data_IF_436951838253
#
_entry.id   IF_436951838253
#
_cell.length_a   1.000
_cell.length_b   1.000
_cell.length_c   1.000
_cell.angle_alpha   90.00
_cell.angle_beta   90.00
_cell.angle_gamma   90.00
#
_symmetry.space_group_name_H-M   'P 1'
#
loop_
_entity.id
_entity.type
_entity.pdbx_description
1 polymer ?
#
# COMPACT_ATOMS: atom_id res chain seq x y z
N UNK A 1 15.58 -48.11 -12.78
CA UNK A 1 15.63 -47.63 -14.35
C UNK A 1 14.11 -46.85 -14.63
N UNK A 2 14.37 -45.53 -14.70
CA UNK A 2 12.86 -44.58 -15.27
C UNK A 2 13.63 -43.58 -15.49
N UNK A 3 13.14 -42.78 -17.09
CA UNK A 3 13.75 -41.43 -17.62
C UNK A 3 13.29 -40.50 -16.20
N UNK A 4 14.09 -39.59 -15.89
CA UNK A 4 13.67 -38.58 -16.01
C UNK A 4 13.65 -37.43 -16.76
N UNK A 5 12.87 -36.72 -17.37
CA UNK A 5 12.35 -35.64 -18.71
C UNK A 5 12.72 -34.50 -17.89
N UNK A 6 13.83 -33.98 -18.46
CA UNK A 6 14.14 -32.68 -18.21
C UNK A 6 13.42 -31.75 -18.67
N UNK A 7 12.29 -30.92 -18.42
CA UNK A 7 11.56 -29.83 -19.26
C UNK A 7 12.58 -28.83 -19.64
N UNK A 8 13.04 -28.55 -20.39
CA UNK A 8 13.72 -27.48 -21.03
C UNK A 8 13.63 -26.01 -20.89
N UNK A 9 14.06 -24.54 -20.67
CA UNK A 9 13.86 -23.75 -20.53
C UNK A 9 13.12 -23.16 -21.94
N UNK A 10 12.56 -23.85 -22.40
CA UNK A 10 12.02 -23.09 -23.85
C UNK A 10 10.52 -22.99 -23.76
N UNK A 11 9.75 -23.63 -22.33
CA UNK A 11 8.67 -23.99 -21.99
C UNK A 11 7.60 -22.23 -21.40
N UNK A 12 8.92 -21.66 -20.90
CA UNK A 12 7.86 -20.59 -19.66
C UNK A 12 7.95 -19.13 -20.76
N UNK A 13 9.09 -19.34 -21.45
CA UNK A 13 8.90 -17.71 -22.01
C UNK A 13 8.46 -17.76 -23.59
N UNK A 14 7.32 -18.31 -24.12
CA UNK A 14 6.81 -18.13 -25.61
C UNK A 14 5.53 -17.85 -25.05
N UNK A 15 4.76 -17.14 -24.71
CA UNK A 15 3.24 -16.64 -24.80
C UNK A 15 3.18 -15.20 -24.24
N UNK A 16 4.43 -14.42 -24.73
CA UNK A 16 4.23 -12.90 -25.02
C UNK A 16 5.21 -12.59 -26.51
N UNK A 17 4.90 -12.94 -27.33
CA UNK A 17 5.90 -12.76 -27.81
C UNK A 17 4.92 -12.43 -29.16
N UNK A 18 4.48 -11.14 -30.00
CA UNK A 18 3.74 -10.85 -31.08
C UNK A 18 2.88 -10.85 -31.64
N UNK A 19 1.80 -10.37 -30.79
CA UNK A 19 0.61 -9.98 -31.09
C UNK A 19 1.09 -8.36 -32.14
N UNK A 20 0.40 -8.52 -33.64
CA UNK A 20 0.64 -7.45 -34.33
C UNK A 20 -0.32 -6.36 -33.52
N UNK A 21 0.74 -4.99 -32.88
CA UNK A 21 0.11 -3.67 -32.21
C UNK A 21 -0.55 -2.90 -33.29
N UNK A 22 -1.02 -3.31 -34.31
CA UNK A 22 -2.14 -2.68 -35.54
C UNK A 22 -3.84 -3.24 -35.06
N UNK A 23 -3.65 -4.46 -34.51
CA UNK A 23 -5.45 -4.90 -34.34
C UNK A 23 -5.83 -4.65 -32.99
N UNK A 24 -5.32 -4.38 -32.45
CA UNK A 24 -5.70 -4.31 -30.42
C UNK A 24 -6.37 -2.95 -30.38
N UNK A 25 -6.86 -2.11 -31.54
CA UNK A 25 -7.20 -0.76 -31.01
C UNK A 25 -8.98 -0.50 -31.43
N UNK A 26 -9.32 -1.41 -31.41
CA UNK A 26 -11.14 -1.68 -31.42
C UNK A 26 -11.85 -2.94 -31.46
N UNK A 27 -11.34 -3.61 -30.42
CA UNK A 27 -12.77 -4.44 -29.53
C UNK A 27 -13.13 -3.34 -28.27
N UNK A 28 -14.22 -3.02 -28.17
CA UNK A 28 -14.68 -2.22 -26.62
C UNK A 28 -14.44 -3.72 -25.95
N UNK A 29 -13.84 -3.53 -24.87
CA UNK A 29 -13.72 -4.64 -23.99
C UNK A 29 -14.68 -4.49 -23.00
N UNK A 30 -15.27 -5.47 -23.00
CA UNK A 30 -16.36 -5.29 -21.57
C UNK A 30 -15.52 -5.67 -20.52
N UNK A 31 -14.28 -5.55 -20.38
CA UNK A 31 -13.48 -5.36 -18.91
C UNK A 31 -13.52 -3.50 -17.91
N UNK A 32 -13.67 -4.35 -16.60
CA UNK A 32 -14.66 -3.07 -15.76
C UNK A 32 -13.57 -1.84 -15.46
N UNK A 33 -13.91 -0.30 -15.96
CA UNK A 33 -12.59 0.21 -15.34
C UNK A 33 -12.04 0.04 -14.04
N UNK A 34 -10.42 0.26 -13.70
CA UNK A 34 -9.98 -0.22 -12.35
C UNK A 34 -10.66 0.42 -11.20
N UNK A 35 -10.54 0.45 -10.19
CA UNK A 35 -10.75 0.67 -9.00
C UNK A 35 -9.39 0.35 -8.28
N UNK A 36 -8.40 0.75 -8.74
CA UNK A 36 -7.10 0.18 -7.80
C UNK A 36 -6.94 0.93 -6.11
N UNK A 37 -6.80 0.28 -5.06
CA UNK A 37 -6.51 0.20 -3.68
C UNK A 37 -5.52 0.22 -3.65
N UNK A 38 -4.35 0.16 -4.33
CA UNK A 38 -2.53 1.05 -3.89
C UNK A 38 -2.29 1.49 -5.20
N UNK A 39 -2.30 2.74 -5.12
CA UNK A 39 -0.57 3.58 -5.72
C UNK A 39 -0.35 4.44 -4.82
N UNK A 40 0.58 5.19 -5.38
CA UNK A 40 1.74 6.11 -5.01
C UNK A 40 1.38 7.34 -5.41
N UNK A 41 1.20 8.24 -4.08
CA UNK A 41 1.66 9.01 -4.24
C UNK A 41 3.05 9.97 -3.88
N UNK A 42 3.84 10.75 -5.11
CA UNK A 42 5.44 11.41 -4.45
C UNK A 42 4.54 12.89 -4.09
N UNK A 43 5.22 13.43 -2.87
CA UNK A 43 4.52 14.59 -2.13
C UNK A 43 5.37 15.63 -2.73
N UNK A 44 4.51 17.01 -3.48
CA UNK A 44 5.05 17.76 -3.95
C UNK A 44 6.06 18.86 -2.58
N UNK A 45 6.93 19.35 -3.11
CA UNK A 45 8.11 20.32 -1.94
C UNK A 45 7.20 21.26 -0.71
N UNK A 46 6.48 21.63 -1.17
CA UNK A 46 5.44 22.63 -0.64
C UNK A 46 4.36 21.91 0.31
N UNK A 47 4.15 20.56 0.72
CA UNK A 47 3.17 20.03 1.24
C UNK A 47 3.03 20.66 2.59
N UNK A 48 4.54 20.78 3.21
CA UNK A 48 4.78 20.84 4.03
C UNK A 48 5.15 22.30 4.39
N UNK A 49 5.87 22.85 3.66
CA UNK A 49 6.50 24.29 3.44
C UNK A 49 5.49 25.62 3.46
N UNK A 50 4.52 25.35 2.74
CA UNK A 50 2.79 25.84 2.93
C UNK A 50 2.27 25.98 3.91
N UNK A 51 2.08 24.83 4.83
CA UNK A 51 0.68 24.54 5.84
C UNK A 51 1.92 24.72 7.13
N UNK A 52 3.27 24.76 7.59
CA UNK A 52 4.02 24.02 8.32
C UNK A 52 3.95 25.89 9.24
N UNK A 53 3.73 26.63 10.77
CA UNK A 53 4.20 27.54 11.07
C UNK A 53 5.94 28.16 11.24
N UNK A 54 5.84 29.19 10.71
CA UNK A 54 7.18 29.94 10.17
C UNK A 54 8.35 29.15 10.91
N UNK A 55 8.19 29.05 12.29
CA UNK A 55 9.45 28.45 13.25
C UNK A 55 9.82 27.61 12.95
N UNK A 56 8.72 26.10 12.14
CA UNK A 56 9.05 25.11 11.77
C UNK A 56 9.60 25.13 10.21
N UNK A 57 9.48 25.90 9.61
CA UNK A 57 10.28 25.80 8.30
C UNK A 57 11.75 25.05 7.95
N UNK A 58 12.19 25.48 8.76
CA UNK A 58 13.68 25.12 8.59
C UNK A 58 14.04 23.73 8.99
N UNK A 59 12.93 23.33 9.99
CA UNK A 59 13.48 22.13 10.66
C UNK A 59 12.14 20.66 10.20
N UNK A 60 11.32 21.04 9.52
CA UNK A 60 10.06 20.38 9.16
C UNK A 60 10.67 20.25 7.53
N UNK A 61 9.77 19.48 6.97
CA UNK A 61 9.71 18.41 6.02
C UNK A 61 10.43 19.43 4.34
N UNK A 62 11.39 19.52 3.92
CA UNK A 62 11.58 20.41 2.57
C UNK A 62 12.37 19.25 1.83
N UNK A 63 12.91 19.85 0.54
CA UNK A 63 13.42 19.03 0.00
C UNK A 63 14.91 20.00 -0.68
N UNK A 64 15.51 19.07 -0.79
CA UNK A 64 17.37 20.12 -1.07
C UNK A 64 17.79 18.91 -2.14
N UNK A 65 18.69 19.22 -2.59
CA UNK A 65 18.89 18.44 -4.15
C UNK A 65 20.64 18.23 -3.70
N UNK A 66 20.97 17.23 -3.54
CA UNK A 66 22.46 16.07 -2.79
C UNK A 66 22.98 14.98 -3.79
N UNK A 67 24.50 15.02 -3.62
CA UNK A 67 24.69 13.86 -4.14
C UNK A 67 24.33 12.63 -3.58
N UNK A 68 24.45 11.12 -3.66
CA UNK A 68 24.44 10.03 -3.20
C UNK A 68 25.92 9.86 -3.01
N UNK A 69 26.33 9.78 -1.45
CA UNK A 69 27.46 9.07 -0.99
C UNK A 69 27.78 7.45 -1.06
N UNK A 70 26.60 7.02 -0.18
CA UNK A 70 26.48 5.79 -0.17
C UNK A 70 25.06 5.24 -0.04
N UNK A 71 25.23 3.96 -1.11
CA UNK A 71 23.82 3.30 -0.55
C UNK A 71 24.25 2.12 -0.43
N UNK A 72 23.49 1.48 0.92
CA UNK A 72 24.07 -0.36 1.51
C UNK A 72 22.32 -0.80 1.39
N UNK A 73 22.50 -2.18 1.24
CA UNK A 73 21.17 -2.66 1.37
C UNK A 73 21.80 -3.81 2.34
N UNK A 74 21.14 -4.05 3.54
CA UNK A 74 21.58 -4.79 4.71
C UNK A 74 20.61 -5.08 5.93
N UNK A 75 20.53 -6.40 6.37
CA UNK A 75 19.21 -6.95 6.80
C UNK A 75 18.13 -6.40 6.54
N UNK A 76 17.57 -6.29 5.29
CA UNK A 76 16.13 -5.96 4.73
C UNK A 76 16.02 -4.51 4.47
N UNK A 77 17.26 -3.90 4.32
CA UNK A 77 17.25 -2.47 4.91
C UNK A 77 17.98 -1.61 3.94
N UNK A 78 17.22 -0.98 3.24
CA UNK A 78 18.30 0.30 2.33
C UNK A 78 18.78 1.45 3.23
N UNK A 79 19.79 1.80 3.18
CA UNK A 79 20.55 2.78 4.09
C UNK A 79 21.25 3.77 2.96
N UNK A 80 20.72 4.71 2.55
CA UNK A 80 20.99 6.14 1.42
C UNK A 80 21.94 7.05 2.53
N UNK A 81 23.08 7.21 2.08
CA UNK A 81 23.75 8.44 3.02
C UNK A 81 24.04 9.49 2.38
N UNK A 82 23.37 10.79 2.30
CA UNK A 82 23.71 11.93 1.63
C UNK A 82 24.44 12.15 1.85
N UNK A 83 25.63 12.86 0.49
CA UNK A 83 27.02 13.84 0.28
C UNK A 83 26.20 15.10 0.68
N UNK A 84 28.19 15.61 0.66
CA UNK A 84 28.27 17.10 0.79
C UNK A 84 28.11 17.70 -0.53
N UNK A 85 27.35 18.99 -0.73
CA UNK A 85 28.19 19.93 -1.86
C UNK A 85 29.19 19.54 -2.42
N UNK A 86 29.97 19.24 -3.81
CA UNK A 86 31.17 18.50 -4.52
C UNK A 86 31.41 16.94 -4.43
N UNK A 87 31.07 16.63 -3.59
CA UNK A 87 31.20 15.08 -3.74
C UNK A 87 30.78 14.48 -4.74
N UNK A 88 31.43 13.52 -5.37
CA UNK A 88 31.69 12.83 -6.65
C UNK A 88 30.17 11.77 -6.71
N UNK A 89 29.44 12.06 -6.55
CA UNK A 89 27.79 10.61 -6.26
C UNK A 89 26.66 11.15 -7.39
N UNK A 90 25.75 10.11 -7.33
CA UNK A 90 24.77 10.55 -8.78
C UNK A 90 24.37 11.93 -7.58
N UNK A 91 23.01 12.68 -8.18
CA UNK A 91 22.26 13.70 -7.30
C UNK A 91 21.28 13.47 -8.11
N UNK A 92 20.19 13.47 -6.57
CA UNK A 92 19.15 13.35 -6.63
C UNK A 92 18.37 14.48 -5.56
N UNK A 93 17.58 14.58 -6.01
CA UNK A 93 15.99 15.69 -4.00
C UNK A 93 16.09 14.51 -3.26
N UNK A 94 16.39 15.32 -2.35
CA UNK A 94 16.33 14.69 -0.91
C UNK A 94 15.40 15.05 -0.06
N UNK A 95 14.31 14.55 0.92
CA UNK A 95 13.74 14.88 1.62
C UNK A 95 14.73 15.16 2.92
N UNK A 96 14.87 16.46 3.97
CA UNK A 96 15.19 16.54 4.89
C UNK A 96 14.52 16.81 5.91
N UNK A 97 14.41 16.12 6.87
CA UNK A 97 13.17 16.35 8.35
C UNK A 97 13.90 16.27 9.81
N UNK A 98 14.37 16.94 10.38
CA UNK A 98 15.13 17.23 11.46
C UNK A 98 16.70 16.89 11.03
N UNK A 99 16.85 15.34 11.55
CA UNK A 99 18.45 14.72 11.29
C UNK A 99 18.11 13.43 10.40
N UNK A 100 17.52 13.58 9.39
CA UNK A 100 16.53 12.32 8.58
C UNK A 100 16.73 13.24 7.50
N UNK A 101 17.73 12.30 6.41
CA UNK A 101 17.66 12.39 5.42
C UNK A 101 17.15 11.21 4.35
N UNK A 102 16.11 11.40 3.44
CA UNK A 102 15.57 10.43 2.69
C UNK A 102 15.52 11.01 1.02
N UNK A 103 15.89 9.97 -0.13
CA UNK A 103 16.57 10.31 -1.20
C UNK A 103 15.11 9.60 -2.10
N UNK A 104 14.51 10.70 -3.32
CA UNK A 104 13.79 10.11 -3.93
C UNK A 104 14.38 9.26 -5.05
N UNK A 105 13.42 7.50 -5.07
CA UNK A 105 14.36 6.88 -5.87
C UNK A 105 14.09 6.75 -6.90
N UNK A 106 14.66 5.67 -7.94
CA UNK A 106 13.83 5.15 -9.08
C UNK A 106 13.15 4.03 -8.77
N UNK A 107 12.94 3.27 -7.87
CA UNK A 107 12.06 2.34 -7.38
C UNK A 107 10.65 2.77 -6.95
N UNK A 108 10.49 4.26 -6.25
CA UNK A 108 9.15 5.00 -5.69
C UNK A 108 8.64 5.33 -7.22
N UNK A 109 9.39 5.28 -8.09
CA UNK A 109 8.56 6.33 -9.31
C UNK A 109 9.25 5.39 -10.94
N UNK A 110 9.16 4.04 -11.01
CA UNK A 110 9.64 3.39 -11.86
C UNK A 110 8.77 3.61 -13.26
N UNK A 111 7.57 4.25 -13.30
CA UNK A 111 6.69 3.48 -14.66
C UNK A 111 7.30 4.95 -16.02
N UNK A 112 6.73 4.07 -16.56
CA UNK A 112 7.98 4.62 -18.41
C UNK A 112 9.24 4.23 -17.95
N UNK A 113 9.75 3.10 -17.50
CA UNK A 113 10.95 2.84 -17.55
C UNK A 113 10.90 1.44 -17.98
N UNK A 114 12.04 1.07 -18.66
CA UNK A 114 11.95 -0.85 -18.82
C UNK A 114 12.82 -1.25 -17.75
N UNK A 115 12.39 -3.14 -17.70
CA UNK A 115 12.78 -3.38 -16.34
C UNK A 115 14.06 -3.58 -16.44
N UNK A 116 15.32 -3.56 -17.06
CA UNK A 116 16.74 -3.07 -17.13
C UNK A 116 17.14 -1.97 -16.52
N UNK A 117 16.10 -1.08 -16.73
CA UNK A 117 16.77 0.40 -16.49
C UNK A 117 16.16 1.17 -14.98
N UNK A 118 15.18 0.14 -14.52
CA UNK A 118 14.54 -0.01 -13.10
C UNK A 118 16.27 -0.45 -12.35
N UNK A 119 16.84 1.05 -11.50
CA UNK A 119 17.96 0.70 -10.51
C UNK A 119 17.92 1.11 -9.41
N UNK A 120 18.21 0.63 -8.44
CA UNK A 120 18.47 1.39 -6.71
C UNK A 120 19.66 2.38 -7.36
N UNK A 121 18.70 3.92 -7.70
CA UNK A 121 19.56 5.24 -8.12
C UNK A 121 18.79 6.30 -7.61
N UNK A 122 19.16 7.82 -6.48
CA UNK A 122 18.24 8.69 -6.48
C UNK A 122 18.13 9.39 -7.44
N UNK A 123 17.09 9.88 -7.73
CA UNK A 123 16.34 10.93 -8.62
C UNK A 123 15.95 12.18 -8.19
N UNK A 124 15.81 13.37 -9.35
CA UNK A 124 15.54 14.17 -9.29
C UNK A 124 13.90 14.35 -9.40
N UNK A 125 13.01 15.12 -9.20
CA UNK A 125 11.84 15.46 -9.92
C UNK A 125 11.18 15.16 -10.97
N UNK A 126 12.36 16.18 -11.77
CA UNK A 126 12.46 15.83 -13.69
C UNK A 126 12.92 15.12 -14.02
N UNK A 127 13.44 13.95 -13.29
CA UNK A 127 13.41 12.51 -13.76
C UNK A 127 12.33 11.53 -13.83
N UNK A 128 11.63 11.68 -12.83
CA UNK A 128 10.03 10.93 -12.88
C UNK A 128 9.12 11.78 -13.55
N UNK A 129 8.33 10.57 -13.57
CA UNK A 129 6.99 11.06 -14.26
C UNK A 129 6.05 11.83 -14.08
N UNK A 130 5.30 12.98 -14.08
CA UNK A 130 5.08 13.80 -13.60
C UNK A 130 3.48 13.55 -12.87
N UNK A 131 3.13 12.65 -13.30
CA UNK A 131 1.86 11.50 -13.17
C UNK A 131 2.38 10.96 -11.59
N UNK A 132 3.51 10.93 -10.89
CA UNK A 132 3.49 10.55 -9.55
C UNK A 132 3.74 12.18 -8.07
N UNK A 133 3.22 13.18 -8.85
CA UNK A 133 3.39 14.44 -7.77
C UNK A 133 2.35 15.15 -8.50
N UNK A 134 1.63 15.37 -9.93
CA UNK A 134 0.68 16.07 -10.66
C UNK A 134 -0.57 15.53 -10.57
N UNK A 135 -1.45 16.30 -10.28
CA UNK A 135 -3.09 15.65 -10.21
C UNK A 135 -3.41 15.29 -11.51
N UNK A 136 -3.06 16.30 -12.55
CA UNK A 136 -4.01 16.87 -13.94
C UNK A 136 -3.22 15.80 -14.58
N UNK A 137 -1.92 15.34 -14.52
CA UNK A 137 -0.99 13.99 -15.59
C UNK A 137 -1.28 12.63 -14.77
N UNK A 138 -1.21 12.70 -13.29
CA UNK A 138 -2.15 11.75 -12.93
C UNK A 138 -3.19 11.08 -13.13
N UNK A 139 -4.72 12.28 -13.72
CA UNK A 139 -5.81 11.51 -14.29
C UNK A 139 -5.29 11.44 -15.70
N UNK A 140 -4.34 12.03 -16.51
CA UNK A 140 -4.34 11.42 -17.52
C UNK A 140 -2.89 9.69 -17.43
N UNK A 141 -2.69 9.72 -16.74
CA UNK A 141 -2.32 8.31 -16.90
C UNK A 141 -2.78 7.21 -16.55
N UNK A 142 -4.05 7.66 -15.40
CA UNK A 142 -4.94 7.04 -15.28
C UNK A 142 -6.02 6.60 -16.56
N UNK A 143 -5.96 7.45 -17.33
CA UNK A 143 -6.63 6.86 -18.65
C UNK A 143 -5.98 5.92 -19.38
N UNK A 144 -4.89 6.33 -19.77
CA UNK A 144 -3.82 5.55 -20.20
C UNK A 144 -4.16 4.21 -19.78
N UNK A 145 -4.26 3.92 -18.69
CA UNK A 145 -4.51 2.73 -17.76
C UNK A 145 -5.36 1.95 -17.33
N UNK A 146 -6.87 2.67 -18.14
CA UNK A 146 -8.04 1.91 -17.59
C UNK A 146 -8.05 2.38 -16.34
N UNK A 147 -7.48 2.87 -15.37
CA UNK A 147 -7.79 2.99 -13.87
C UNK A 147 -9.37 4.36 -14.07
N UNK A 148 -10.31 4.09 -13.35
CA UNK A 148 -11.51 5.18 -12.59
C UNK A 148 -11.10 5.48 -11.67
N UNK A 149 -10.82 5.73 -10.57
CA UNK A 149 -10.57 6.24 -9.16
C UNK A 149 -8.96 5.13 -8.83
N UNK A 150 -7.98 5.78 -8.02
CA UNK A 150 -6.88 4.97 -7.04
C UNK A 150 -6.69 5.83 -5.60
N UNK A 151 -6.78 4.98 -5.00
CA UNK A 151 -6.19 5.29 -3.53
C UNK A 151 -4.80 5.08 -3.47
N UNK A 152 -4.18 6.36 -2.91
CA UNK A 152 -2.86 6.89 -2.89
C UNK A 152 -1.68 6.81 -1.71
N UNK A 153 -1.00 5.75 -1.83
CA UNK A 153 -0.23 5.49 -0.57
C UNK A 153 1.02 6.74 -0.50
N UNK A 154 1.28 7.16 0.53
CA UNK A 154 2.38 8.53 0.88
C UNK A 154 4.10 7.94 0.65
N UNK A 155 4.93 8.77 -0.32
CA UNK A 155 6.28 8.13 -0.55
C UNK A 155 7.12 8.77 0.53
N UNK A 156 7.45 10.02 0.57
CA UNK A 156 8.50 10.72 2.07
C UNK A 156 7.85 10.41 3.66
N UNK A 157 6.49 10.54 3.74
CA UNK A 157 5.95 9.58 5.14
C UNK A 157 6.55 8.37 5.58
N UNK A 158 6.79 7.53 4.83
CA UNK A 158 6.81 6.17 4.38
C UNK A 158 5.30 5.64 4.46
N UNK A 159 4.48 4.51 4.07
CA UNK A 159 3.62 3.94 3.96
C UNK A 159 2.25 4.30 4.99
N UNK A 160 2.78 4.77 6.44
CA UNK A 160 2.13 5.22 7.33
C UNK A 160 2.16 5.83 8.12
N UNK A 161 3.26 6.63 8.02
CA UNK A 161 3.60 7.96 8.90
C UNK A 161 4.89 7.53 9.64
N UNK A 162 5.66 6.37 9.20
CA UNK A 162 6.97 6.04 10.18
C UNK A 162 8.15 7.32 10.23
N UNK A 163 8.14 7.85 9.58
CA UNK A 163 8.87 9.30 9.45
C UNK A 163 8.29 9.77 10.60
N UNK A 164 7.40 10.20 10.79
CA UNK A 164 7.23 11.33 12.10
C UNK A 164 7.06 10.53 12.87
N UNK A 165 7.32 9.51 12.95
CA UNK A 165 7.00 8.51 14.56
C UNK A 165 8.55 8.15 14.99
N UNK A 166 9.25 8.36 14.02
CA UNK A 166 11.16 8.47 14.04
C UNK A 166 11.14 9.97 14.30
N UNK A 167 10.52 10.94 14.36
CA UNK A 167 10.91 12.35 14.87
C UNK A 167 10.98 12.83 16.42
N UNK A 168 11.93 13.63 16.61
CA UNK A 168 12.06 13.93 18.27
C UNK A 168 11.23 14.71 18.66
N UNK A 169 11.02 15.95 17.90
CA UNK A 169 9.88 17.11 18.10
C UNK A 169 8.29 16.56 17.44
N UNK A 170 7.85 16.21 18.74
CA UNK A 170 6.29 15.40 18.53
C UNK A 170 5.20 16.74 18.38
N UNK A 171 5.19 17.44 18.55
CA UNK A 171 4.47 18.55 18.23
C UNK A 171 4.68 19.01 16.62
N UNK A 172 6.17 18.89 16.23
CA UNK A 172 6.00 19.21 14.83
C UNK A 172 5.60 18.47 13.78
N UNK A 173 5.78 16.64 14.72
CA UNK A 173 5.31 15.41 13.59
C UNK A 173 3.65 15.70 13.75
N UNK A 174 3.14 16.08 14.98
CA UNK A 174 1.90 15.76 14.45
C UNK A 174 0.96 17.31 13.62
N UNK A 175 2.19 18.07 13.89
CA UNK A 175 1.26 19.18 12.58
C UNK A 175 1.85 18.73 10.87
N UNK A 176 3.10 17.72 11.01
CA UNK A 176 3.24 17.02 9.85
C UNK A 176 2.45 16.13 9.31
N UNK A 177 1.77 15.38 10.12
CA UNK A 177 0.91 14.62 9.87
C UNK A 177 -0.27 15.25 9.17
N UNK A 178 -1.02 16.22 10.39
CA UNK A 178 -1.94 17.26 9.74
C UNK A 178 -2.11 17.82 8.46
N UNK A 179 -0.71 18.16 8.34
CA UNK A 179 -0.43 19.10 6.73
C UNK A 179 -0.67 18.00 5.74
N UNK A 180 -0.10 16.68 6.09
CA UNK A 180 -0.10 15.98 4.90
C UNK A 180 -1.78 15.45 4.64
N UNK A 181 -2.58 15.31 5.74
CA UNK A 181 -3.94 14.79 5.76
C UNK A 181 -4.43 15.82 5.44
N UNK A 182 -4.13 17.13 5.56
CA UNK A 182 -5.25 18.60 4.60
C UNK A 182 -4.55 18.72 3.13
N UNK A 183 -3.24 17.94 2.44
CA UNK A 183 -3.10 18.94 1.45
C UNK A 183 -3.46 17.47 0.83
N UNK A 184 -3.40 16.02 1.22
CA UNK A 184 -4.53 15.00 0.81
C UNK A 184 -5.88 15.46 0.26
N UNK A 185 -6.47 15.90 1.55
CA UNK A 185 -7.74 16.02 1.06
C UNK A 185 -8.11 17.11 0.31
N UNK A 186 -7.45 18.12 0.03
CA UNK A 186 -7.62 19.22 -0.31
C UNK A 186 -7.19 19.85 -1.70
N UNK A 187 -6.09 19.00 -1.94
CA UNK A 187 -5.12 19.32 -3.39
C UNK A 187 -4.94 18.24 -3.50
N UNK A 188 -4.62 17.05 -3.74
CA UNK A 188 -4.46 15.89 -4.05
C UNK A 188 -5.70 15.23 -4.51
N UNK A 189 -6.87 14.93 -3.84
CA UNK A 189 -7.80 14.52 -3.79
C UNK A 189 -9.13 15.72 -3.96
N UNK A 190 -8.55 16.59 -4.10
CA UNK A 190 -9.53 18.08 -4.30
C UNK A 190 -10.43 18.53 -5.76
N UNK A 191 -10.82 19.43 -5.72
CA UNK A 191 -11.68 19.83 -7.44
C UNK A 191 -10.74 19.14 -8.50
N UNK A 192 -9.87 19.39 -8.53
CA UNK A 192 -8.89 19.06 -9.76
C UNK A 192 -8.65 17.53 -9.90
N UNK A 193 -8.98 16.42 -8.71
CA UNK A 193 -8.78 15.02 -9.08
C UNK A 193 -10.12 14.13 -9.53
N UNK A 194 -11.54 15.55 -9.34
CA UNK A 194 -12.73 14.80 -9.89
C UNK A 194 -13.41 13.88 -9.23
N UNK A 195 -13.02 13.51 -8.03
CA UNK A 195 -13.44 12.50 -7.34
C UNK A 195 -12.41 11.06 -7.80
N UNK A 196 -11.54 11.12 -8.48
CA UNK A 196 -10.72 10.04 -9.24
C UNK A 196 -10.07 9.36 -8.43
N UNK A 197 -9.32 10.33 -7.34
CA UNK A 197 -8.62 10.24 -6.11
C UNK A 197 -8.53 10.13 -4.57
N UNK A 198 -8.95 9.11 -4.28
CA UNK A 198 -9.22 8.53 -3.33
C UNK A 198 -8.65 8.69 -1.69
N UNK A 199 -8.59 9.69 -1.05
CA UNK A 199 -7.70 10.02 -0.10
C UNK A 199 -7.85 8.57 1.18
N UNK A 200 -5.89 8.60 1.38
CA UNK A 200 -5.69 8.11 2.35
C UNK A 200 -4.91 8.69 3.15
N UNK A 201 -5.36 8.89 4.40
CA UNK A 201 -4.86 10.28 5.40
C UNK A 201 -3.66 9.16 6.43
N UNK A 202 -2.81 9.66 7.44
CA UNK A 202 -2.25 8.97 8.29
C UNK A 202 -2.43 9.68 9.53
N UNK A 203 -2.12 8.96 10.40
CA UNK A 203 -2.38 9.03 11.84
C UNK A 203 -0.99 8.98 12.83
N UNK A 204 -0.83 10.01 13.96
CA UNK A 204 0.11 10.01 15.10
C UNK A 204 0.18 8.61 16.00
N UNK A 205 0.76 7.82 15.43
CA UNK A 205 1.71 6.42 15.44
C UNK A 205 2.09 6.21 16.76
N UNK A 206 2.12 7.16 17.44
CA UNK A 206 2.65 7.34 19.13
C UNK A 206 2.00 7.89 19.75
N UNK A 207 0.86 7.72 19.39
CA UNK A 207 0.20 8.33 20.15
C UNK A 207 -1.58 8.06 19.71
N UNK A 208 -2.52 6.57 20.23
CA UNK A 208 -3.60 6.00 19.74
C UNK A 208 -4.90 7.22 20.27
N UNK A 209 -4.71 7.66 20.79
CA UNK A 209 -5.72 9.16 21.15
C UNK A 209 -5.89 10.00 19.94
N UNK A 210 -4.73 10.68 20.15
CA UNK A 210 -4.75 11.36 18.76
C UNK A 210 -5.11 11.17 17.34
N UNK A 211 -4.21 9.96 17.30
CA UNK A 211 -4.87 8.57 15.81
C UNK A 211 -6.28 9.02 16.04
N UNK A 212 -7.26 8.78 17.06
CA UNK A 212 -9.06 8.78 16.98
C UNK A 212 -9.11 9.42 16.35
N UNK A 213 -8.72 11.03 17.11
CA UNK A 213 -8.91 12.25 16.69
C UNK A 213 -8.70 12.32 15.77
N UNK A 214 -7.65 12.29 14.81
CA UNK A 214 -7.08 12.50 13.34
C UNK A 214 -8.45 11.30 12.30
N UNK A 215 -8.59 10.61 12.78
CA UNK A 215 -9.50 9.22 11.94
C UNK A 215 -10.98 9.95 12.19
N UNK A 216 -11.35 10.58 13.01
CA UNK A 216 -12.64 11.29 13.03
C UNK A 216 -13.05 12.51 12.24
N UNK A 217 -11.74 13.58 12.44
CA UNK A 217 -11.43 14.62 11.65
C UNK A 217 -11.63 14.35 10.13
N UNK A 218 -10.75 13.39 10.15
CA UNK A 218 -10.63 13.34 8.13
C UNK A 218 -12.01 12.50 7.92
N UNK A 219 -12.79 11.36 8.34
CA UNK A 219 -14.19 10.83 8.27
C UNK A 219 -15.30 11.92 8.43
N UNK A 220 -15.16 12.76 9.14
CA UNK A 220 -16.31 13.77 9.01
C UNK A 220 -15.65 15.25 7.78
N UNK A 221 -14.78 14.75 6.78
CA UNK A 221 -14.20 14.86 5.51
C UNK A 221 -14.74 14.29 4.22
N UNK A 222 -15.07 12.93 4.87
CA UNK A 222 -15.70 11.78 3.66
C UNK A 222 -14.76 11.26 3.67
N UNK A 223 -13.55 11.21 4.44
CA UNK A 223 -12.12 10.00 4.65
C UNK A 223 -13.09 8.83 5.05
N UNK A 224 -12.33 7.33 4.54
CA UNK A 224 -12.95 6.54 4.84
C UNK A 224 -11.50 5.14 4.39
N UNK A 225 -10.14 6.36 4.82
CA UNK A 225 -9.18 4.91 4.56
C UNK A 225 -8.32 5.96 5.50
N UNK A 226 -7.13 4.79 6.02
CA UNK A 226 -6.32 5.46 6.96
C UNK A 226 -5.04 4.39 6.50
N UNK A 227 -3.99 5.28 6.61
CA UNK A 227 -3.07 3.82 6.69
C UNK A 227 -2.08 3.50 8.20
N UNK A 228 -1.78 2.14 8.54
CA UNK A 228 -1.23 2.18 9.59
C UNK A 228 -0.16 0.85 9.33
N UNK A 229 0.31 0.45 10.05
CA UNK A 229 1.70 -0.57 10.36
C UNK A 229 1.18 -2.01 10.18
N UNK A 230 1.22 -2.78 9.10
CA UNK A 230 1.16 -3.96 9.38
C UNK A 230 1.43 -4.94 10.65
N UNK A 231 2.83 -4.51 11.04
CA UNK A 231 3.29 -5.27 12.19
C UNK A 231 4.24 -3.85 13.27
N UNK A 232 3.30 -3.11 13.84
CA UNK A 232 3.46 -2.00 14.99
C UNK A 232 4.59 -2.42 15.84
N UNK A 233 4.61 -3.46 16.53
CA UNK A 233 5.66 -3.79 17.16
C UNK A 233 7.60 -3.80 16.61
N UNK A 234 7.23 -3.87 15.40
CA UNK A 234 8.79 -3.61 14.53
C UNK A 234 9.26 -2.52 14.33
N UNK A 235 8.06 -1.46 14.68
CA UNK A 235 8.02 -0.21 14.88
C UNK A 235 8.66 0.46 16.57
N UNK A 236 8.73 -0.31 17.45
CA UNK A 236 9.07 -0.03 18.72
C UNK A 236 7.08 0.43 19.55
N UNK A 237 6.30 0.09 18.78
CA UNK A 237 4.74 0.66 18.81
C UNK A 237 4.30 -0.56 19.97
N UNK A 238 2.75 -0.45 20.28
CA UNK A 238 1.89 -1.81 20.83
C UNK A 238 2.07 -2.47 20.14
N UNK A 239 1.50 -3.84 20.54
CA UNK A 239 1.11 -5.14 19.31
C UNK A 239 -0.47 -4.73 19.26
N UNK A 240 -1.49 -5.12 18.00
CA UNK A 240 -2.43 -5.34 18.15
C UNK A 240 -3.15 -6.35 19.29
N UNK A 241 -2.38 -6.96 20.31
CA UNK A 241 -3.10 -8.00 21.24
C UNK A 241 -3.50 -7.21 22.14
N UNK A 242 -2.69 -6.21 22.47
CA UNK A 242 -3.27 -5.07 24.20
C UNK A 242 -4.34 -4.38 23.46
N UNK A 243 -4.54 -3.62 24.74
CA UNK A 243 -5.64 -2.39 24.46
C UNK A 243 -5.24 -0.83 24.11
N UNK A 244 -3.95 -0.78 23.69
CA UNK A 244 -3.69 0.23 23.99
C UNK A 244 -4.17 1.16 22.26
N UNK A 245 -4.23 0.34 21.49
CA UNK A 245 -4.52 0.55 19.80
C UNK A 245 -6.45 0.89 20.14
N UNK A 246 -6.98 0.44 21.28
CA UNK A 246 -8.44 0.74 21.38
C UNK A 246 -9.10 1.80 20.93
N UNK A 247 -8.97 3.22 21.19
CA UNK A 247 -9.37 4.23 21.32
C UNK A 247 -9.21 4.56 19.24
N UNK A 248 -7.94 4.22 18.63
CA UNK A 248 -7.89 4.42 17.64
C UNK A 248 -8.73 3.28 16.75
N UNK A 249 -9.02 2.14 17.14
CA UNK A 249 -10.07 1.64 16.67
C UNK A 249 -11.24 1.43 16.33
N UNK A 250 -11.55 1.95 17.91
CA UNK A 250 -13.14 2.51 17.94
C UNK A 250 -13.53 3.38 17.23
N UNK A 251 -12.68 5.00 16.56
CA UNK A 251 -12.94 5.78 15.75
C UNK A 251 -12.84 4.77 14.16
N UNK A 252 -12.22 3.66 14.36
CA UNK A 252 -12.48 3.45 13.06
C UNK A 252 -13.79 2.40 12.62
N UNK A 253 -13.77 1.63 13.85
CA UNK A 253 -15.03 0.85 13.71
C UNK A 253 -16.61 2.05 13.53
N UNK A 254 -17.02 2.87 14.79
CA UNK A 254 -17.87 4.10 14.73
C UNK A 254 -17.67 4.50 13.35
N UNK A 255 -16.79 4.96 12.40
CA UNK A 255 -16.44 5.92 11.31
C UNK A 255 -16.92 4.96 9.98
N UNK A 256 -16.55 3.48 10.00
CA UNK A 256 -16.42 2.75 9.09
C UNK A 256 -15.23 3.08 8.30
N UNK A 257 -14.06 3.83 8.74
CA UNK A 257 -12.49 4.31 8.12
C UNK A 257 -11.76 2.77 7.84
N UNK A 258 -11.51 2.51 7.20
CA UNK A 258 -10.48 1.48 6.43
C UNK A 258 -8.94 1.33 6.97
N UNK A 259 -8.92 0.24 7.81
CA UNK A 259 -7.14 0.30 8.36
C UNK A 259 -6.60 -0.17 6.91
N UNK A 260 -5.60 0.78 6.64
CA UNK A 260 -4.94 0.32 5.11
C UNK A 260 -3.27 -0.12 5.38
N UNK A 261 -3.12 -0.86 5.62
CA UNK A 261 -1.69 -1.44 5.94
C UNK A 261 -0.82 -2.28 4.19
N UNK A 262 0.10 -1.49 4.04
CA UNK A 262 0.96 -1.72 3.22
C UNK A 262 2.12 -2.69 3.30
N UNK A 263 2.63 -3.47 2.64
CA UNK A 263 3.57 -4.43 3.01
C UNK A 263 4.91 -3.19 2.78
N UNK A 264 5.77 -3.57 4.02
CA UNK A 264 6.83 -2.44 4.20
C UNK A 264 6.51 -1.42 5.03
N UNK A 265 4.83 -1.46 5.64
CA UNK A 265 4.43 -0.33 6.66
C UNK A 265 5.51 0.00 8.04
N UNK A 266 5.82 -1.97 8.00
CA UNK A 266 6.67 -2.16 9.79
C UNK A 266 8.34 -1.98 9.18
N UNK A 267 9.04 -0.90 8.22
CA UNK A 267 10.12 -0.66 8.24
C UNK A 267 11.33 -1.84 7.98
N UNK A 268 10.54 -3.05 8.04
CA UNK A 268 11.35 -4.34 8.15
C UNK A 268 10.77 -5.24 6.62
N UNK A 269 11.82 -5.18 5.97
CA UNK A 269 11.59 -6.57 4.98
C UNK A 269 12.16 -7.60 5.24
N UNK A 270 11.26 -8.23 5.16
CA UNK A 270 11.57 -9.82 5.60
C UNK A 270 13.16 -10.49 4.98
N UNK A 271 13.83 -10.88 5.95
CA UNK A 271 15.48 -11.26 5.26
C UNK A 271 16.08 -12.51 5.89
N UNK A 272 16.70 -13.17 5.16
CA UNK A 272 17.18 -14.97 5.96
C UNK A 272 18.52 -14.53 6.29
N UNK A 273 19.22 -13.38 6.45
CA UNK A 273 20.59 -13.01 6.82
C UNK A 273 20.94 -11.76 6.25
N UNK A 274 21.95 -10.89 6.87
CA UNK A 274 22.16 -9.78 6.87
C UNK A 274 22.61 -9.41 5.25
N UNK A 275 23.54 -10.70 4.56
CA UNK A 275 23.84 -10.68 2.96
C UNK A 275 22.90 -11.04 2.05
N UNK A 276 21.62 -11.37 2.88
CA UNK A 276 20.83 -11.88 1.54
C UNK A 276 20.14 -10.90 0.63
N UNK A 277 20.44 -10.83 -0.73
CA UNK A 277 20.21 -10.01 -2.08
C UNK A 277 18.80 -9.67 -1.87
N UNK A 278 18.21 -7.99 -2.63
CA UNK A 278 17.12 -7.49 -2.14
C UNK A 278 15.75 -8.38 -2.84
N UNK A 279 16.26 -9.54 -3.92
CA UNK A 279 15.47 -10.38 -4.50
C UNK A 279 14.76 -11.31 -3.67
N UNK A 280 15.45 -11.78 -2.81
CA UNK A 280 15.10 -12.59 -1.33
C UNK A 280 13.72 -11.92 -0.89
N UNK A 281 14.07 -10.59 -0.06
CA UNK A 281 13.18 -10.21 0.91
C UNK A 281 11.90 -9.51 -0.03
N UNK A 282 11.99 -9.62 -1.34
CA UNK A 282 10.82 -8.80 -2.21
C UNK A 282 9.81 -10.21 -2.57
N UNK A 283 10.85 -11.25 -2.82
CA UNK A 283 10.06 -12.64 -3.30
C UNK A 283 9.03 -13.13 -1.64
N UNK A 284 9.69 -12.26 -0.74
CA UNK A 284 9.08 -13.00 0.47
C UNK A 284 8.21 -11.66 1.17
N UNK A 285 8.09 -10.44 0.89
CA UNK A 285 7.57 -9.26 1.64
C UNK A 285 6.26 -9.30 1.67
N UNK A 286 5.46 -10.14 1.09
CA UNK A 286 3.81 -10.92 1.60
C UNK A 286 3.73 -11.64 2.99
N UNK A 287 5.09 -12.19 3.55
CA UNK A 287 4.67 -12.69 4.69
C UNK A 287 4.95 -11.80 5.70
N UNK A 288 5.01 -10.41 5.79
CA UNK A 288 4.39 -9.52 6.64
C UNK A 288 3.02 -9.53 6.55
N UNK A 289 2.27 -9.18 5.84
CA UNK A 289 1.10 -8.99 5.34
C UNK A 289 0.62 -10.62 6.15
N UNK A 290 0.63 -11.75 6.11
CA UNK A 290 0.15 -13.17 6.68
C UNK A 290 0.50 -12.63 8.35
N UNK A 291 1.90 -12.65 8.59
CA UNK A 291 2.08 -12.61 10.30
C UNK A 291 0.72 -11.41 10.71
N UNK A 292 0.62 -10.33 10.31
CA UNK A 292 0.23 -9.60 10.55
C UNK A 292 -1.86 -9.96 10.73
N UNK A 293 -1.56 -10.41 9.64
CA UNK A 293 -3.01 -11.20 9.30
C UNK A 293 -3.37 -12.55 10.44
N UNK A 294 -2.67 -12.73 11.10
CA UNK A 294 -3.14 -13.91 11.56
C UNK A 294 -2.88 -13.25 13.25
N UNK A 295 -2.31 -12.27 13.38
CA UNK A 295 -2.30 -11.31 14.88
C UNK A 295 -3.81 -11.05 14.83
N UNK A 296 -3.95 -10.16 13.87
CA UNK A 296 -5.64 -10.10 13.86
C UNK A 296 -6.82 -10.82 13.81
N UNK A 297 -6.47 -11.60 12.96
CA UNK A 297 -7.53 -12.82 13.48
C UNK A 297 -7.44 -13.62 14.98
N UNK A 298 -6.13 -13.54 15.39
CA UNK A 298 -6.25 -13.74 16.64
C UNK A 298 -6.10 -12.76 18.30
N UNK A 299 -6.31 -11.74 17.58
CA UNK A 299 -6.57 -10.68 18.72
C UNK A 299 -7.75 -10.39 19.66
N UNK A 300 -9.21 -11.15 18.91
CA UNK A 300 -10.25 -10.77 19.37
C UNK A 300 -10.50 -9.08 18.78
N UNK A 301 -9.96 -8.70 18.12
CA UNK A 301 -10.55 -7.25 18.20
C UNK A 301 -11.58 -7.04 17.03
N UNK A 302 -11.91 -8.25 16.31
CA UNK A 302 -12.74 -8.07 15.38
C UNK A 302 -14.45 -8.66 15.90
N UNK A 303 -14.13 -9.34 17.52
CA UNK A 303 -15.74 -9.45 18.01
C UNK A 303 -15.73 -8.34 18.71
N UNK A 304 -14.56 -7.49 19.48
CA UNK A 304 -14.94 -6.12 20.02
C UNK A 304 -15.34 -4.85 19.03
N UNK A 305 -14.64 -5.30 17.62
CA UNK A 305 -15.11 -3.51 16.86
C UNK A 305 -15.68 -4.43 15.47
N UNK A 306 -17.11 -5.01 15.56
CA UNK A 306 -17.75 -5.81 14.60
C UNK A 306 -18.13 -4.81 13.31
N UNK A 307 -17.65 -3.79 12.93
CA UNK A 307 -17.34 -3.00 11.73
C UNK A 307 -16.23 -2.55 11.60
N UNK A 308 -15.10 -2.90 12.06
CA UNK A 308 -13.52 -2.60 11.42
C UNK A 308 -12.98 -3.33 10.48
N UNK A 309 -13.12 -2.62 9.48
CA UNK A 309 -12.37 -3.41 8.75
C UNK A 309 -10.77 -3.13 8.24
N UNK A 310 -10.10 -4.10 8.06
CA UNK A 310 -8.75 -4.31 7.40
C UNK A 310 -8.26 -4.43 6.03
N UNK A 311 -7.43 -4.06 5.28
CA UNK A 311 -6.55 -4.16 4.05
C UNK A 311 -5.32 -4.63 4.11
N UNK A 312 -5.04 -5.44 3.20
CA UNK A 312 -3.56 -5.53 2.72
C UNK A 312 -3.05 -5.12 1.70
N UNK A 313 -2.20 -4.04 0.96
CA UNK A 313 -1.63 -3.39 -0.16
C UNK A 313 -0.58 -4.22 -0.17
N UNK A 314 -0.43 -4.73 -1.76
CA UNK A 314 0.60 -5.59 -2.24
C UNK A 314 1.10 -6.84 -1.30
N UNK A 315 -0.06 -7.33 -0.90
CA UNK A 315 -0.11 -8.70 -0.56
C UNK A 315 -0.35 -9.88 -0.94
N UNK A 316 -0.96 -9.43 -1.70
CA UNK A 316 -1.11 -10.92 -2.98
C UNK A 316 -2.03 -11.89 -2.08
N UNK A 317 -2.58 -12.50 -2.41
CA UNK A 317 -3.63 -13.21 -2.30
C UNK A 317 -3.33 -14.46 -2.23
N UNK A 318 -2.48 -15.08 -2.65
CA UNK A 318 -2.70 -16.82 -2.79
C UNK A 318 -1.81 -17.31 -2.04
N UNK A 319 -1.67 -16.87 -0.83
CA UNK A 319 -1.21 -17.25 0.83
C UNK A 319 -2.42 -17.79 1.07
N UNK A 320 -3.54 -16.51 1.92
CA UNK A 320 -4.70 -16.60 2.23
C UNK A 320 -5.62 -17.69 2.61
N UNK A 321 -5.86 -18.47 1.69
CA UNK A 321 -6.23 -20.02 1.50
C UNK A 321 -5.67 -20.65 3.00
N UNK A 322 -4.07 -20.92 2.60
CA UNK A 322 -3.65 -21.97 3.90
C UNK A 322 -3.85 -21.03 5.08
N UNK A 323 -3.18 -19.99 4.96
CA UNK A 323 -2.97 -19.67 6.85
C UNK A 323 -4.53 -19.78 6.89
N UNK A 324 -5.69 -19.40 6.56
CA UNK A 324 -7.00 -19.49 7.05
C UNK A 324 -7.29 -21.03 7.49
N UNK A 325 -7.08 -22.08 6.99
CA UNK A 325 -7.39 -23.01 7.18
C UNK A 325 -5.90 -23.64 8.34
N UNK A 326 -4.89 -23.25 8.53
CA UNK A 326 -4.05 -23.35 9.07
C UNK A 326 -4.33 -22.90 10.73
N UNK A 327 -5.26 -21.57 10.57
CA UNK A 327 -5.35 -20.66 11.96
C UNK A 327 -6.44 -21.76 12.74
N UNK A 328 -7.56 -21.86 11.44
CA UNK A 328 -8.85 -22.41 12.25
C UNK A 328 -8.06 -24.01 13.19
N UNK A 329 -7.57 -24.98 12.40
CA UNK A 329 -6.37 -25.97 13.22
C UNK A 329 -5.68 -25.70 14.34
N UNK A 330 -5.10 -24.42 14.04
CA UNK A 330 -4.13 -24.05 15.33
C UNK A 330 -5.24 -23.59 16.80
N UNK A 331 -6.14 -22.69 16.49
CA UNK A 331 -7.02 -22.13 17.55
C UNK A 331 -8.38 -23.37 17.74
N UNK A 332 -8.10 -24.45 17.26
CA UNK A 332 -9.19 -26.19 17.48
C UNK A 332 -8.20 -26.51 18.69
N UNK A 333 -7.40 -26.91 18.20
CA UNK A 333 -6.61 -28.00 18.80
C UNK A 333 -5.78 -27.18 19.89
N UNK A 334 -5.06 -26.29 20.02
CA UNK A 334 -4.42 -25.40 20.79
C UNK A 334 -4.95 -24.83 22.17
N UNK A 335 -6.17 -24.62 21.96
CA UNK A 335 -7.30 -24.10 22.91
C UNK A 335 -6.69 -24.08 24.49
N UNK A 336 -6.07 -25.22 25.06
CA UNK A 336 -5.41 -25.68 26.00
C UNK A 336 -3.78 -24.41 26.19
N UNK A 337 -3.93 -24.03 25.55
CA UNK A 337 -2.26 -23.52 25.43
C UNK A 337 -1.96 -22.06 24.87
N UNK A 338 -2.79 -22.34 23.72
CA UNK A 338 -2.56 -21.07 22.38
C UNK A 338 -3.25 -20.13 22.67
N UNK A 339 -3.07 -19.54 24.25
CA UNK A 339 -3.36 -18.03 24.71
C UNK A 339 -4.62 -17.24 24.33
N UNK A 340 -5.84 -18.14 23.16
CA UNK A 340 -6.30 -17.04 22.55
C UNK A 340 -8.19 -17.47 22.61
N UNK A 341 -8.24 -18.44 23.85
CA UNK A 341 -9.54 -19.05 24.09
C UNK A 341 -10.35 -18.02 25.34
N UNK A 342 -9.74 -16.98 25.58
CA UNK A 342 -11.09 -16.23 26.45
C UNK A 342 -11.13 -14.99 25.34
N UNK A 343 -10.23 -14.74 24.11
CA UNK A 343 -11.14 -13.84 23.12
C UNK A 343 -11.02 -13.62 21.63
N UNK A 344 -11.02 -15.41 21.31
CA UNK A 344 -11.74 -15.40 20.15
C UNK A 344 -12.22 -16.92 20.22
N UNK A 345 -13.41 -16.65 19.85
CA UNK A 345 -14.64 -17.01 20.32
C UNK A 345 -15.05 -17.89 19.25
N UNK A 346 -14.33 -17.88 18.03
CA UNK A 346 -15.53 -18.40 16.55
C UNK A 346 -13.95 -18.74 15.78
N UNK A 347 -13.96 -19.86 15.03
CA UNK A 347 -12.97 -19.97 13.92
C UNK A 347 -12.61 -18.66 13.24
N UNK A 348 -10.92 -18.37 13.46
CA UNK A 348 -10.33 -17.57 12.75
C UNK A 348 -10.99 -17.02 11.14
N UNK A 349 -11.39 -18.38 10.40
CA UNK A 349 -11.80 -18.08 9.12
C UNK A 349 -12.72 -17.21 8.88
N UNK A 350 -13.49 -17.64 10.04
CA UNK A 350 -15.50 -16.70 10.31
C UNK A 350 -14.99 -15.31 10.42
N UNK A 351 -13.89 -15.12 11.00
CA UNK A 351 -13.70 -13.39 11.29
C UNK A 351 -12.86 -12.63 10.68
N UNK A 352 -12.08 -13.43 9.50
CA UNK A 352 -11.76 -12.97 7.86
C UNK A 352 -12.90 -12.79 7.23
N UNK A 353 -14.05 -13.42 6.81
CA UNK A 353 -15.09 -12.70 6.08
C UNK A 353 -15.58 -11.29 6.43
N UNK A 354 -15.65 -10.27 5.57
CA UNK A 354 -16.05 -8.83 6.08
C UNK A 354 -14.99 -8.34 6.51
N UNK A 355 -14.31 -8.51 7.59
CA UNK A 355 -13.46 -7.63 8.19
C UNK A 355 -11.88 -7.83 7.07
N UNK A 356 -11.35 -8.76 6.62
CA UNK A 356 -10.06 -8.77 6.44
C UNK A 356 -9.78 -8.75 4.57
N UNK A 357 -9.39 -7.62 4.24
CA UNK A 357 -9.63 -7.55 2.67
C UNK A 357 -8.02 -7.79 2.03
N UNK A 358 -7.82 -8.54 1.16
CA UNK A 358 -6.24 -8.92 0.28
C UNK A 358 -6.17 -8.54 -1.28
N UNK A 359 -5.16 -7.45 -1.50
CA UNK A 359 -5.22 -6.73 -2.77
C UNK A 359 -4.40 -7.43 -3.64
N UNK A 360 -4.40 -7.36 -4.86
CA UNK A 360 -3.40 -7.85 -5.72
C UNK A 360 -3.01 -7.50 -7.05
N UNK A 361 -1.87 -7.66 -8.01
CA UNK A 361 -2.16 -7.23 -8.87
C UNK A 361 -1.74 -8.45 -10.38
N UNK A 362 -0.50 -9.20 -9.50
CA UNK A 362 -0.45 -10.08 -10.59
C UNK A 362 -0.34 -11.40 -9.39
N UNK A 363 -1.43 -12.41 -9.33
CA UNK A 363 -1.70 -13.63 -8.67
C UNK A 363 -2.24 -14.34 -9.12
N UNK A 364 -1.71 -15.52 -10.16
CA UNK A 364 -2.58 -16.71 -10.46
C UNK A 364 -2.99 -17.56 -9.75
N UNK A 365 -1.86 -17.76 -8.92
CA UNK A 365 -2.49 -18.67 -7.83
C UNK A 365 -3.47 -18.46 -6.90
N UNK A 366 -4.28 -17.34 -6.40
CA UNK A 366 -4.69 -16.57 -5.78
C UNK A 366 -6.30 -16.83 -6.06
N UNK A 367 -6.06 -16.27 -7.74
CA UNK A 367 -7.13 -16.46 -8.23
C UNK A 367 -7.96 -17.46 -8.66
N UNK A 368 -7.24 -18.70 -8.65
CA UNK A 368 -7.32 -20.15 -8.63
C UNK A 368 -7.98 -20.85 -7.51
N UNK A 369 -7.87 -20.09 -6.28
CA UNK A 369 -8.65 -19.89 -4.96
C UNK A 369 -9.80 -19.14 -4.02
N UNK A 370 -10.22 -18.54 -5.47
CA UNK A 370 -11.44 -17.58 -4.90
C UNK A 370 -12.19 -17.80 -3.76
N UNK A 371 -12.96 -19.24 -4.30
CA UNK A 371 -13.69 -20.28 -3.27
C UNK A 371 -13.17 -19.92 -1.33
N UNK A 372 -12.20 -20.02 -1.59
CA UNK A 372 -11.66 -20.43 -0.32
C UNK A 372 -11.02 -18.79 0.25
N UNK A 373 -10.91 -18.28 -0.73
CA UNK A 373 -10.72 -16.81 0.14
C UNK A 373 -12.41 -15.82 0.38
N UNK A 374 -12.67 -16.04 -0.63
CA UNK A 374 -14.43 -15.26 -0.86
C UNK A 374 -13.80 -14.09 -1.40
N UNK A 375 -14.82 -13.91 -3.03
CA UNK A 375 -14.59 -13.09 -4.12
C UNK A 375 -14.83 -11.41 -2.97
N UNK A 376 -15.92 -11.64 -2.19
CA UNK A 376 -15.93 -10.26 -1.31
C UNK A 376 -14.94 -9.57 -0.60
N UNK A 377 -13.81 -10.38 -0.23
CA UNK A 377 -12.81 -10.17 0.44
C UNK A 377 -11.46 -9.77 -0.32
N UNK A 378 -11.87 -9.68 -2.00
CA UNK A 378 -10.69 -9.35 -3.05
C UNK A 378 -10.44 -8.11 -3.59
N UNK A 379 -9.79 -7.34 -3.90
CA UNK A 379 -9.85 -6.29 -4.10
C UNK A 379 -8.28 -6.24 -5.08
N UNK A 380 -8.59 -5.12 -6.11
CA UNK A 380 -7.47 -5.29 -7.13
C UNK A 380 -6.54 -3.88 -7.23
N UNK A 381 -5.38 -4.21 -7.36
CA UNK A 381 -4.50 -2.96 -7.55
C UNK A 381 -3.35 -2.34 -8.61
N UNK A 382 -3.02 -1.53 -9.44
CA UNK A 382 -2.17 -1.18 -9.77
C UNK A 382 -0.52 -0.47 -9.93
N UNK A 383 -0.39 -0.50 -8.17
CA UNK A 383 0.87 -0.04 -7.50
C UNK A 383 1.40 1.32 -8.38
N UNK A 384 0.46 2.20 -9.20
CA UNK A 384 1.01 3.52 -9.67
C UNK A 384 1.96 4.36 -8.51
N UNK A 385 3.16 4.79 -9.06
CA UNK A 385 4.13 4.60 -10.38
C UNK A 385 5.25 3.89 -9.60
N UNK A 386 5.13 2.72 -8.51
CA UNK A 386 6.34 1.98 -8.19
C UNK A 386 6.80 0.89 -9.01
N UNK A 387 8.02 0.28 -8.91
CA UNK A 387 8.47 -1.27 -10.22
C UNK A 387 7.69 -2.15 -10.28
N UNK A 388 6.77 -2.05 -9.43
CA UNK A 388 5.72 -3.19 -9.60
C UNK A 388 4.52 -3.15 -10.52
N UNK A 389 4.54 -1.95 -10.73
CA UNK A 389 3.24 -1.54 -11.58
C UNK A 389 3.21 -1.68 -12.42
N UNK A 390 1.59 -2.20 -13.26
CA UNK A 390 1.22 -3.04 -14.50
C UNK A 390 1.07 -1.84 -15.34
N UNK A 391 1.24 -0.51 -14.98
CA UNK A 391 1.06 0.46 -15.87
C UNK A 391 1.86 0.38 -16.84
N UNK A 392 2.18 0.66 -18.31
CA UNK A 392 0.45 1.09 -19.12
C UNK A 392 -0.57 0.41 -19.31
N UNK A 393 -0.45 -1.39 -19.01
CA UNK A 393 -1.35 -2.45 -19.47
C UNK A 393 -1.79 -3.05 -18.08
N UNK A 394 -2.26 -2.17 -17.28
CA UNK A 394 -3.24 -2.75 -16.10
C UNK A 394 -4.62 -3.88 -16.93
N UNK A 395 -5.04 -2.82 -17.40
CA UNK A 395 -6.50 -3.45 -18.33
C UNK A 395 -5.64 -4.92 -18.94
N UNK A 396 -4.83 -4.80 -19.78
CA UNK A 396 -4.50 -6.13 -20.82
C UNK A 396 -4.21 -7.31 -19.79
N UNK A 397 -3.04 -6.91 -18.08
CA UNK A 397 -2.59 -7.79 -17.26
C UNK A 397 -3.74 -8.30 -16.93
N UNK A 398 -5.08 -7.28 -16.23
CA UNK A 398 -6.08 -7.66 -15.41
C UNK A 398 -6.99 -8.75 -16.62
N UNK A 399 -7.11 -8.55 -17.49
CA UNK A 399 -7.97 -9.13 -18.81
C UNK A 399 -6.95 -10.63 -19.04
N UNK A 400 -5.79 -10.69 -19.04
CA UNK A 400 -5.23 -12.09 -19.11
C UNK A 400 -5.26 -12.84 -18.02
N UNK A 401 -5.56 -12.33 -16.67
CA UNK A 401 -5.40 -12.78 -15.40
C UNK A 401 -6.99 -13.38 -15.16
N UNK A 402 -7.50 -12.70 -15.40
CA UNK A 402 -9.17 -12.61 -15.02
C UNK A 402 -10.31 -13.03 -16.21
N UNK A 403 -9.83 -12.84 -17.43
CA UNK A 403 -10.71 -13.06 -18.08
C UNK A 403 -11.69 -14.34 -18.28
N UNK A 404 -11.58 -15.60 -17.52
CA UNK A 404 -12.02 -16.78 -17.63
C UNK A 404 -12.83 -16.68 -16.33
N UNK A 405 -12.69 -15.91 -16.01
CA UNK A 405 -13.99 -15.63 -14.43
C UNK A 405 -15.23 -15.24 -14.97
N UNK A 406 -16.63 -15.71 -14.73
CA UNK A 406 -17.70 -15.14 -14.98
C UNK A 406 -17.56 -13.34 -14.75
N UNK A 407 -18.52 -12.81 -15.51
CA UNK A 407 -18.39 -11.19 -15.83
C UNK A 407 -18.71 -10.54 -14.03
N UNK A 408 -19.51 -10.61 -13.52
CA UNK A 408 -19.86 -10.67 -11.64
C UNK A 408 -18.52 -10.58 -10.97
N UNK A 409 -17.76 -11.61 -11.48
CA UNK A 409 -16.74 -11.86 -9.99
C UNK A 409 -15.83 -11.16 -10.75
N UNK A 410 -15.33 -10.84 -11.76
CA UNK A 410 -14.61 -10.02 -12.43
C UNK A 410 -14.83 -8.42 -12.13
N UNK A 411 -16.31 -7.85 -12.35
CA UNK A 411 -16.83 -6.66 -12.12
C UNK A 411 -16.69 -6.71 -10.30
N UNK A 412 -16.89 -7.42 -9.54
CA UNK A 412 -16.61 -7.38 -8.08
C UNK A 412 -15.16 -7.51 -7.78
N UNK A 413 -14.32 -7.86 -8.26
CA UNK A 413 -12.82 -7.87 -7.27
C UNK A 413 -12.32 -6.74 -8.19
N UNK A 414 -12.58 -5.91 -8.72
CA UNK A 414 -11.67 -5.16 -10.21
C UNK A 414 -12.19 -3.41 -9.77
N UNK A 415 -13.65 -3.36 -9.05
CA UNK A 415 -14.34 -2.20 -8.84
C UNK A 415 -15.28 -2.34 -7.83
N UNK A 416 -16.35 -3.61 -7.56
CA UNK A 416 -17.70 -3.24 -6.68
C UNK A 416 -16.93 -3.55 -5.34
N UNK A 417 -16.17 -4.45 -5.14
CA UNK A 417 -15.16 -4.72 -3.23
C UNK A 417 -15.20 -3.11 -3.19
N UNK A 418 -13.92 -1.96 -3.86
CA UNK A 418 -13.93 -1.38 -3.61
C UNK A 418 -14.55 -0.40 -3.62
N UNK A 419 -15.49 -0.13 -4.55
CA UNK A 419 -16.93 0.77 -4.07
C UNK A 419 -17.72 0.60 -2.26
N UNK A 420 -17.98 -0.51 -2.42
CA UNK A 420 -18.73 -0.74 -0.74
C UNK A 420 -17.68 -0.64 0.10
N UNK A 421 -16.32 -0.92 -0.04
CA UNK A 421 -15.10 -0.98 1.37
C UNK A 421 -15.07 0.77 1.64
N UNK A 422 -15.11 1.62 0.85
CA UNK A 422 -14.08 2.85 0.77
C UNK A 422 -15.54 3.44 0.74
N UNK A 423 -16.67 3.22 0.49
CA UNK A 423 -17.74 4.23 0.32
C UNK A 423 -17.80 5.39 -1.08
N UNK A 424 -17.50 4.81 -2.39
CA UNK A 424 -17.52 5.32 -3.20
C UNK A 424 -18.86 5.58 -3.88
N UNK A 425 -19.02 6.47 -4.37
CA UNK A 425 -20.27 6.31 -5.48
C UNK A 425 -20.27 5.45 -6.56
N UNK A 426 -21.68 5.30 -6.99
CA UNK A 426 -22.01 3.73 -7.99
C UNK A 426 -20.86 3.91 -9.25
N UNK A 427 -20.33 4.93 -9.62
CA UNK A 427 -19.47 5.62 -10.88
C UNK A 427 -17.73 5.09 -10.25
N UNK A 428 -18.22 4.88 -8.40
CA UNK A 428 -16.41 4.69 -8.03
C UNK A 428 -15.83 5.94 -7.74
N UNK A 429 -16.64 6.82 -7.67
CA UNK A 429 -15.83 8.22 -7.33
C UNK A 429 -16.15 8.37 -6.23
N UNK A 430 -14.76 9.28 -5.39
CA UNK A 430 -14.90 9.50 -3.80
C UNK A 430 -15.67 11.45 -3.94
N UNK A 431 -16.58 11.18 -2.84
CA UNK A 431 -17.26 12.35 -2.68
C UNK A 431 -16.98 13.03 -1.19
N UNK A 432 -15.90 13.94 -1.19
CA UNK A 432 -15.54 14.12 -0.18
C UNK A 432 -17.06 15.10 0.73
N UNK A 433 -17.28 15.17 1.88
CA UNK A 433 -17.75 16.26 2.57
C UNK A 433 -18.42 17.64 2.14
N UNK A 434 -19.53 18.18 1.94
CA UNK A 434 -19.56 19.42 0.87
C UNK A 434 -19.58 20.57 2.44
#
# INVERSE_FOLDING_TARGET
>A
VGRTQQLTDRQIGATVSAMDTQDAQNIPSDFPRIISVDDHTVEPAHVWQDRLPKKYLDTGPRTVRAPLREMTFLGGRFKPVMGEPGDDGPVGDWWVYEDLHRPLTRLDTAVGYDRDEIKLEVITYEQMRPGSYDVTQRLADMDVNHVQSALCFPTFPRFCGQTFTEARDRDLALLCVRAYNDWMVEEWCGPAARGRLIPLTLIPLWDPHLAAEEVRRNAARGVRAVAFSEIPPYLGLPSVHGDEWDPFLAACDETGTVVSMHIGSSSRMPSTSEDAPPAVGSTITFANCCFSMVDWLMSGKFERFPNLKVMYAEGQIGWIPYILERADVVWEENRGWGGVADRVHRPPSESFAGHVYGCFFDDAFGLRNLDSIGVGNVLYETDYPHSDSTWPKSREVGEAQMGHLPADVVERIVRGNAIELLGLTADGLWEGSA
#
